data_IF_767862576604
#
_entry.id   IF_767862576604
#
_cell.length_a   1.000
_cell.length_b   1.000
_cell.length_c   1.000
_cell.angle_alpha   90.00
_cell.angle_beta   90.00
_cell.angle_gamma   90.00
#
_symmetry.space_group_name_H-M   'P 1'
#
loop_
_entity.id
_entity.type
_entity.pdbx_description
1 polymer ?
#
# COMPACT_ATOMS: atom_id res chain seq x y z
N UNK A 1 10.78 -16.96 -3.82
CA UNK A 1 10.43 -15.29 -3.74
C UNK A 1 10.72 -14.55 -2.59
N UNK A 2 11.29 -13.67 -2.42
CA UNK A 2 12.17 -12.46 -1.79
C UNK A 2 11.12 -11.87 -1.48
N UNK A 3 10.26 -12.53 -0.42
CA UNK A 3 9.07 -11.10 0.73
C UNK A 3 10.00 -9.91 0.61
N UNK A 4 9.55 -8.57 0.17
CA UNK A 4 9.62 -7.34 0.20
C UNK A 4 8.72 -7.05 1.64
N UNK A 5 9.75 -6.15 2.69
CA UNK A 5 9.19 -5.89 3.05
C UNK A 5 8.31 -4.29 3.34
N UNK A 6 8.61 -3.49 2.12
CA UNK A 6 8.28 -2.21 2.13
C UNK A 6 6.53 -2.46 2.37
N UNK A 7 6.08 -1.25 2.64
CA UNK A 7 4.73 -1.09 2.42
C UNK A 7 4.18 -0.90 1.11
N UNK A 8 4.77 -0.42 0.08
CA UNK A 8 4.43 -0.52 -1.27
C UNK A 8 4.25 -1.84 -1.67
N UNK A 9 5.58 -2.48 -1.75
CA UNK A 9 5.46 -4.14 -2.59
C UNK A 9 3.98 -4.44 -1.61
N UNK A 10 3.90 -4.42 -0.63
CA UNK A 10 3.08 -5.40 0.33
C UNK A 10 1.48 -4.84 -0.39
N UNK A 11 1.30 -3.64 -0.63
CA UNK A 11 0.27 -2.84 -0.83
C UNK A 11 0.02 -3.48 -2.84
N UNK A 12 1.49 -3.42 -3.69
CA UNK A 12 0.99 -4.09 -5.17
C UNK A 12 1.09 -5.68 -5.23
N UNK A 13 1.45 -6.24 -4.52
CA UNK A 13 1.04 -7.59 -4.69
C UNK A 13 -0.18 -7.77 -4.13
N UNK A 14 -0.88 -7.02 -2.75
CA UNK A 14 -2.05 -7.25 -2.57
C UNK A 14 -3.37 -6.90 -3.87
N UNK A 15 -3.11 -5.55 -4.16
CA UNK A 15 -3.04 -5.16 -5.61
C UNK A 15 -3.58 -6.03 -6.95
N UNK A 16 -2.30 -6.76 -7.49
CA UNK A 16 -2.31 -7.78 -8.08
C UNK A 16 -2.74 -8.76 -8.03
N UNK A 17 -3.30 -9.34 -7.08
CA UNK A 17 -3.78 -10.34 -6.59
C UNK A 17 -5.43 -10.77 -6.68
N UNK A 18 -5.21 -9.29 -6.47
CA UNK A 18 -7.00 -8.75 -6.33
C UNK A 18 -7.20 -8.60 -7.88
N UNK A 19 -6.55 -8.50 -8.37
CA UNK A 19 -7.35 -7.93 -9.47
C UNK A 19 -6.88 -9.40 -11.11
N UNK A 20 -5.95 -9.80 -10.46
CA UNK A 20 -5.96 -11.23 -11.22
C UNK A 20 -7.24 -12.23 -10.92
N UNK A 21 -7.62 -12.02 -9.60
CA UNK A 21 -8.49 -12.91 -9.12
C UNK A 21 -9.60 -12.89 -9.12
N UNK A 22 -9.91 -11.37 -9.27
CA UNK A 22 -11.46 -11.12 -9.67
C UNK A 22 -12.04 -10.40 -10.91
N UNK A 23 -10.57 -10.11 -11.71
CA UNK A 23 -10.65 -9.59 -13.24
C UNK A 23 -11.80 -8.12 -13.42
N UNK A 24 -11.57 -7.72 -12.04
CA UNK A 24 -12.41 -6.07 -11.75
C UNK A 24 -11.45 -5.19 -12.18
N UNK A 25 -11.76 -4.44 -12.96
CA UNK A 25 -11.66 -2.73 -13.84
C UNK A 25 -10.82 -2.21 -12.65
N UNK A 26 -9.61 -1.71 -12.84
CA UNK A 26 -8.97 -0.44 -11.73
C UNK A 26 -9.90 -0.36 -11.25
N UNK A 27 -10.61 0.60 -11.68
CA UNK A 27 -11.94 1.75 -11.24
C UNK A 27 -12.94 1.00 -10.44
N UNK A 28 -13.10 -0.30 -10.50
CA UNK A 28 -13.74 -0.91 -9.18
C UNK A 28 -12.83 -1.50 -8.09
N UNK A 29 -11.96 -1.46 -8.57
CA UNK A 29 -10.64 -2.07 -7.66
C UNK A 29 -10.71 -0.63 -6.08
N UNK A 30 -10.66 0.42 -7.03
CA UNK A 30 -10.18 1.62 -6.43
C UNK A 30 -11.83 2.12 -5.17
N UNK A 31 -12.52 1.30 -5.67
CA UNK A 31 -13.49 1.83 -4.84
C UNK A 31 -14.03 0.98 -3.58
N UNK A 32 -13.46 -0.27 -3.66
CA UNK A 32 -13.52 -1.59 -2.87
C UNK A 32 -13.25 -0.46 -1.04
N UNK A 33 -14.15 -1.00 -0.48
CA UNK A 33 -14.23 -0.31 1.34
C UNK A 33 -13.73 -1.85 1.67
N UNK A 34 -13.06 -1.13 3.33
CA UNK A 34 -13.25 -2.44 4.25
C UNK A 34 -14.25 -2.96 4.28
N UNK A 35 -15.29 -2.32 4.56
CA UNK A 35 -17.06 -2.71 4.92
C UNK A 35 -17.17 -3.98 3.74
N UNK A 36 -16.92 -3.45 2.27
CA UNK A 36 -16.96 -4.22 1.30
C UNK A 36 -16.31 -6.14 1.59
N UNK A 37 -15.81 -5.97 2.53
CA UNK A 37 -14.83 -7.31 2.29
C UNK A 37 -15.73 -8.24 3.81
N UNK A 38 -15.80 -9.25 3.66
CA UNK A 38 -16.63 -10.37 4.48
C UNK A 38 -15.89 -11.32 4.10
N UNK A 39 -15.89 -12.60 5.23
CA UNK A 39 -15.45 -14.00 5.32
C UNK A 39 -16.24 -14.84 4.92
N UNK A 40 -15.92 -15.94 4.22
CA UNK A 40 -16.87 -17.11 4.16
C UNK A 40 -16.27 -18.26 5.03
N UNK A 41 -17.24 -19.25 5.44
CA UNK A 41 -16.90 -20.17 6.14
C UNK A 41 -15.35 -21.05 6.27
N UNK A 42 -14.91 -20.94 4.76
CA UNK A 42 -13.61 -21.59 4.75
C UNK A 42 -12.80 -20.58 4.59
N UNK A 43 -12.66 -19.55 5.63
CA UNK A 43 -11.55 -18.79 5.52
C UNK A 43 -11.02 -17.85 4.81
N UNK A 44 -12.08 -18.02 3.56
CA UNK A 44 -12.09 -16.63 2.30
C UNK A 44 -12.01 -15.19 2.56
N UNK A 45 -11.43 -14.63 1.98
CA UNK A 45 -12.52 -13.56 1.88
C UNK A 45 -13.33 -13.55 0.57
N UNK A 46 -14.50 -12.49 0.90
CA UNK A 46 -15.45 -12.01 0.14
C UNK A 46 -15.39 -10.70 -0.39
N UNK A 47 -15.49 -10.46 -1.46
CA UNK A 47 -15.39 -8.70 -2.04
C UNK A 47 -16.94 -8.77 -2.15
N UNK A 48 -18.22 -7.55 -2.14
CA UNK A 48 -18.96 -7.00 -2.19
C UNK A 48 -19.14 -5.71 -3.48
N UNK A 49 -19.73 -5.83 -4.51
CA UNK A 49 -19.10 -5.40 -5.40
C UNK A 49 -20.87 -4.72 -6.19
N UNK A 50 -20.82 -3.42 -5.34
CA UNK A 50 -22.20 -3.02 -5.35
C UNK A 50 -22.38 -2.36 -6.83
N UNK A 51 -21.83 -1.47 -7.81
CA UNK A 51 -21.55 -1.13 -8.94
C UNK A 51 -20.41 -1.32 -9.68
N UNK A 52 -21.03 -2.04 -11.21
CA UNK A 52 -19.69 -1.95 -12.07
C UNK A 52 -20.71 -0.72 -13.42
N UNK A 53 -19.23 -1.13 -14.21
CA UNK A 53 -19.68 0.13 -15.08
C UNK A 53 -20.89 -0.86 -16.29
N UNK A 54 -20.78 -1.75 -16.37
CA UNK A 54 -22.48 -2.17 -17.23
C UNK A 54 -23.44 -2.95 -16.24
N UNK A 55 -22.97 -3.20 -15.34
CA UNK A 55 -23.71 -4.07 -14.02
C UNK A 55 -25.04 -3.19 -13.35
N UNK A 56 -26.60 -2.85 -14.40
CA UNK A 56 -27.16 -1.90 -14.11
C UNK A 56 -28.21 -3.08 -12.54
N UNK A 57 -27.87 -3.92 -12.17
CA UNK A 57 -28.21 -4.89 -10.94
C UNK A 57 -28.11 -4.12 -9.69
N UNK A 58 -29.35 -4.15 -9.15
CA UNK A 58 -29.65 -3.76 -7.81
C UNK A 58 -28.73 -4.75 -6.62
N UNK A 59 -28.08 -5.25 -7.16
CA UNK A 59 -28.32 -6.72 -6.23
C UNK A 59 -26.77 -6.36 -5.80
N UNK A 60 -25.76 -6.13 -6.91
CA UNK A 60 -24.52 -6.15 -6.73
C UNK A 60 -24.05 -7.42 -7.43
N UNK A 61 -22.77 -7.78 -7.38
CA UNK A 61 -21.85 -8.72 -7.56
C UNK A 61 -20.89 -9.50 -6.31
N UNK A 62 -20.55 -10.58 -5.77
CA UNK A 62 -20.02 -11.01 -5.15
C UNK A 62 -18.48 -11.79 -5.27
N UNK A 63 -17.16 -11.38 -5.07
CA UNK A 63 -16.19 -12.29 -5.73
C UNK A 63 -15.50 -13.02 -4.56
N UNK A 64 -15.11 -14.10 -4.67
CA UNK A 64 -14.93 -14.76 -3.83
C UNK A 64 -13.10 -14.90 -3.94
N UNK A 65 -12.37 -14.65 -2.93
CA UNK A 65 -10.82 -14.59 -3.12
C UNK A 65 -10.08 -15.88 -3.24
N UNK A 66 -9.34 -16.78 -3.58
CA UNK A 66 -8.22 -17.36 -2.81
C UNK A 66 -7.36 -17.42 -1.95
N UNK A 67 -7.26 -18.25 -1.19
CA UNK A 67 -6.36 -18.39 -0.03
C UNK A 67 -5.62 -17.38 0.15
N UNK A 68 -4.54 -17.77 -0.79
CA UNK A 68 -3.12 -17.05 -1.10
C UNK A 68 -3.12 -15.85 -1.25
N UNK A 69 -4.28 -15.50 -1.83
CA UNK A 69 -4.67 -13.85 -2.04
C UNK A 69 -5.19 -13.24 -1.01
N UNK A 70 -6.02 -14.04 -0.23
CA UNK A 70 -6.74 -13.62 0.94
C UNK A 70 -5.38 -13.27 1.93
N UNK A 71 -4.37 -14.05 2.32
CA UNK A 71 -3.19 -13.51 3.07
C UNK A 71 -2.48 -12.70 2.70
N UNK A 72 -2.25 -12.02 1.85
CA UNK A 72 -1.71 -10.90 0.96
C UNK A 72 -2.31 -9.74 1.38
N UNK A 73 -3.92 -9.90 1.08
CA UNK A 73 -5.15 -8.81 1.74
C UNK A 73 -4.71 -8.57 2.54
N UNK A 74 -4.61 -9.74 3.82
CA UNK A 74 -4.49 -9.48 5.36
C UNK A 74 -3.30 -9.31 5.66
N UNK A 75 -2.32 -9.40 4.89
CA UNK A 75 -0.92 -9.03 5.20
C UNK A 75 -1.16 -7.20 4.93
N UNK A 76 -1.56 -6.91 4.33
CA UNK A 76 -1.58 -5.21 3.60
C UNK A 76 -2.55 -4.55 4.60
N UNK A 77 -3.82 -4.99 5.32
CA UNK A 77 -4.28 -4.42 5.95
C UNK A 77 -3.91 -4.32 7.64
N UNK A 78 -3.32 -5.52 7.65
CA UNK A 78 -2.34 -5.17 8.84
C UNK A 78 -1.52 -4.03 8.89
N UNK A 79 -0.62 -3.80 8.03
CA UNK A 79 0.42 -2.73 7.72
C UNK A 79 -0.25 -1.52 7.80
N UNK A 80 -1.16 -1.32 6.95
CA UNK A 80 -1.60 -0.03 6.54
C UNK A 80 -2.81 0.43 7.55
N UNK A 81 -3.39 0.19 8.24
CA UNK A 81 -4.41 0.39 9.31
C UNK A 81 -5.64 0.50 8.87
N UNK A 82 -5.59 0.69 7.61
CA UNK A 82 -7.16 0.49 7.10
C UNK A 82 -8.04 0.34 7.37
N UNK A 83 -8.21 -0.83 8.85
CA UNK A 83 -9.36 -1.39 9.40
C UNK A 83 -9.92 -0.35 10.10
N UNK A 84 -8.77 0.40 10.63
CA UNK A 84 -9.14 1.31 11.36
C UNK A 84 -10.89 2.09 11.68
N UNK A 85 -11.02 2.18 10.05
CA UNK A 85 -12.76 2.60 10.07
C UNK A 85 -12.94 2.20 8.96
N UNK A 86 -14.13 1.00 8.66
CA UNK A 86 -14.80 0.32 7.56
C UNK A 86 -15.13 0.84 6.39
N UNK A 87 -15.25 2.14 6.63
CA UNK A 87 -15.52 3.43 5.32
C UNK A 87 -14.35 3.45 4.62
N UNK A 88 -13.13 3.37 5.15
CA UNK A 88 -12.04 3.33 4.39
C UNK A 88 -11.85 2.65 3.17
N UNK A 89 -11.23 3.52 2.20
CA UNK A 89 -10.94 2.49 0.77
C UNK A 89 -9.48 1.42 1.38
N UNK A 90 -9.94 0.42 0.56
CA UNK A 90 -9.44 -0.41 0.61
C UNK A 90 -7.53 -0.01 0.19
N UNK A 91 -7.27 0.14 -0.91
CA UNK A 91 -6.03 0.56 -1.18
C UNK A 91 -6.29 1.71 -1.03
N UNK A 92 -4.64 2.49 -0.28
CA UNK A 92 -4.45 4.18 0.15
C UNK A 92 -2.98 3.95 -0.57
N UNK A 93 -2.53 5.50 -0.29
CA UNK A 93 -1.45 5.80 -0.80
C UNK A 93 -0.70 5.80 0.23
N UNK A 94 0.53 5.19 0.05
CA UNK A 94 2.02 4.63 0.42
C UNK A 94 2.77 5.83 0.31
N UNK A 95 3.38 6.36 1.16
CA UNK A 95 4.00 7.91 1.03
C UNK A 95 5.58 6.91 1.62
N UNK A 96 6.51 7.73 0.57
CA UNK A 96 8.27 6.93 1.13
C UNK A 96 8.20 8.27 2.86
N UNK A 97 8.83 7.63 3.79
CA UNK A 97 8.64 8.28 4.51
C UNK A 97 9.85 8.67 4.43
N UNK A 98 9.71 10.62 4.23
CA UNK A 98 11.15 11.38 4.39
C UNK A 98 11.39 11.44 5.67
N UNK A 99 12.26 10.68 6.60
CA UNK A 99 12.73 11.32 7.55
C UNK A 99 13.51 13.11 7.27
N UNK A 100 13.02 14.03 8.22
CA UNK A 100 13.28 15.20 7.76
C UNK A 100 14.72 15.59 7.23
N UNK A 101 15.24 16.34 6.68
CA UNK A 101 16.71 16.01 6.18
C UNK A 101 17.28 17.01 7.14
N UNK A 102 18.36 16.24 8.08
CA UNK A 102 18.98 16.94 9.13
C UNK A 102 20.10 18.17 7.94
N UNK A 103 18.94 19.22 8.81
CA UNK A 103 19.30 20.53 8.13
C UNK A 103 20.94 20.83 9.20
N UNK A 104 21.75 20.60 9.02
CA UNK A 104 23.27 20.55 9.60
C UNK A 104 22.87 22.31 10.33
N UNK A 105 22.93 22.66 11.67
CA UNK A 105 22.93 24.05 11.90
C UNK A 105 23.80 24.70 11.51
N UNK A 106 23.18 25.88 11.08
CA UNK A 106 24.08 27.20 10.44
C UNK A 106 25.39 26.93 11.27
N UNK A 107 26.09 26.50 12.14
CA UNK A 107 27.17 27.13 13.01
C UNK A 107 28.25 26.15 11.81
N UNK A 108 27.75 25.38 10.97
CA UNK A 108 28.77 24.68 10.20
C UNK A 108 29.08 25.45 8.72
N UNK A 109 28.46 26.33 8.64
CA UNK A 109 28.90 26.95 7.10
C UNK A 109 29.58 28.15 7.06
N UNK A 110 30.44 28.39 8.44
CA UNK A 110 32.31 29.44 8.04
C UNK A 110 33.21 28.47 8.86
N UNK A 111 33.60 28.03 7.83
CA UNK A 111 34.97 27.78 7.58
C UNK A 111 35.78 28.02 7.00
N UNK A 112 36.37 29.05 6.77
CA UNK A 112 36.99 29.68 5.47
C UNK A 112 38.00 28.46 5.12
N UNK A 113 38.40 27.89 4.21
CA UNK A 113 39.43 27.06 3.25
C UNK A 113 40.80 28.16 3.49
N UNK A 114 41.61 28.53 4.04
CA UNK A 114 43.16 28.62 4.09
C UNK A 114 43.89 28.60 5.37
N UNK A 115 44.00 27.55 5.04
CA UNK A 115 45.64 26.46 5.99
C UNK A 115 46.34 25.50 5.28
N UNK A 116 45.49 24.82 4.89
CA UNK A 116 45.74 23.39 4.60
C UNK A 116 46.56 22.92 3.42
N UNK A 117 47.85 23.85 3.03
CA UNK A 117 48.86 23.55 1.91
C UNK A 117 49.80 24.20 2.27
N UNK A 118 50.68 24.25 3.24
CA UNK A 118 52.08 23.99 3.45
C UNK A 118 52.69 23.20 4.32
N UNK A 119 52.27 21.71 3.92
CA UNK A 119 53.00 20.64 4.62
C UNK A 119 53.30 19.37 3.77
N UNK A 120 53.04 19.34 2.35
CA UNK A 120 53.98 18.94 1.92
C UNK A 120 54.67 19.25 0.74
N UNK A 121 55.85 20.15 1.08
CA UNK A 121 57.38 20.48 0.86
C UNK A 121 58.16 19.88 2.41
N UNK A 122 58.66 18.88 2.47
CA UNK A 122 60.05 18.66 2.88
C UNK A 122 59.90 17.22 2.25
#
# INVERSE_FOLDING_TARGET
MENSDRCQDIRNLAFLGIAYNTLLRIAEIARIRVKDISRTDGGRMLIHIGRTKTLVSTAGVEKALSLGVTKLVERWISVSGVADDPNNYLFCRVRKMVLPRHHPPASYQLAPWKGFLKQLTD
#
